data_IF_178387017839
#
_entry.id   IF_178387017839
#
_cell.length_a   1.000
_cell.length_b   1.000
_cell.length_c   1.000
_cell.angle_alpha   90.00
_cell.angle_beta   90.00
_cell.angle_gamma   90.00
#
_symmetry.space_group_name_H-M   'P 1'
#
loop_
_entity.id
_entity.type
_entity.pdbx_description
1 polymer ?
#
# COMPACT_ATOMS: atom_id res chain seq x y z
N UNK A 1 10.85 -28.40 3.35
CA UNK A 1 10.74 -27.12 2.98
C UNK A 1 9.81 -25.91 3.22
N UNK A 2 10.70 -25.05 2.78
CA UNK A 2 10.04 -23.88 4.31
C UNK A 2 8.96 -22.87 3.41
N UNK A 3 7.75 -23.26 3.99
CA UNK A 3 7.30 -22.01 3.35
C UNK A 3 7.51 -21.15 3.33
N UNK A 4 7.04 -20.07 1.75
CA UNK A 4 6.84 -18.69 1.88
C UNK A 4 6.17 -18.31 2.69
N UNK A 5 6.84 -17.23 3.43
CA UNK A 5 5.96 -15.98 4.08
C UNK A 5 5.35 -14.70 3.26
N UNK A 6 6.26 -15.08 2.27
CA UNK A 6 5.86 -13.93 1.13
C UNK A 6 4.93 -13.50 0.61
N UNK A 7 4.45 -12.79 0.42
CA UNK A 7 3.05 -11.90 0.40
C UNK A 7 3.07 -11.46 -1.06
N UNK A 8 2.20 -11.40 -1.96
CA UNK A 8 1.84 -11.07 -3.54
C UNK A 8 0.99 -9.20 -2.93
N UNK A 9 2.00 -8.49 -2.97
CA UNK A 9 1.82 -7.04 -2.60
C UNK A 9 1.84 -6.73 -4.07
N UNK A 10 0.71 -5.68 -4.42
CA UNK A 10 0.47 -4.30 -5.33
C UNK A 10 0.79 -2.93 -4.99
N UNK A 11 1.80 -2.64 -5.37
CA UNK A 11 2.01 -1.03 -5.00
C UNK A 11 1.74 -0.38 -6.44
N UNK A 12 0.74 0.70 -5.95
CA UNK A 12 0.07 1.91 -6.85
C UNK A 12 1.16 2.77 -6.70
N UNK A 13 2.35 3.37 -7.27
CA UNK A 13 3.03 4.64 -6.93
C UNK A 13 3.60 5.17 -7.94
N UNK A 14 4.89 5.95 -7.96
CA UNK A 14 5.68 6.51 -8.68
C UNK A 14 6.75 5.96 -8.60
N UNK A 15 7.43 5.61 -9.15
CA UNK A 15 8.56 4.87 -9.58
C UNK A 15 10.08 5.43 -8.82
N UNK A 16 10.29 6.96 -8.27
CA UNK A 16 10.95 7.26 -7.02
C UNK A 16 10.99 6.62 -6.12
N UNK A 17 9.58 5.82 -5.65
CA UNK A 17 9.27 5.32 -4.45
C UNK A 17 9.63 3.93 -4.18
N UNK A 18 10.21 3.53 -5.40
CA UNK A 18 10.21 1.95 -5.55
C UNK A 18 11.14 1.34 -4.12
N UNK A 19 12.01 1.96 -4.18
CA UNK A 19 13.50 1.62 -3.22
C UNK A 19 13.05 1.68 -2.37
N UNK A 20 12.23 2.64 -1.45
CA UNK A 20 11.43 2.59 -0.58
C UNK A 20 10.83 1.58 0.38
N UNK A 21 9.74 1.69 -1.08
CA UNK A 21 8.85 0.23 -0.48
C UNK A 21 9.27 -0.90 -0.42
N UNK A 22 10.19 -1.47 -1.31
CA UNK A 22 11.35 -2.65 -1.21
C UNK A 22 12.50 -2.44 0.01
N UNK A 23 12.20 -1.56 0.40
CA UNK A 23 12.98 -1.73 2.01
C UNK A 23 12.38 -1.91 3.22
N UNK A 24 11.10 -1.45 2.68
CA UNK A 24 10.13 -2.00 3.66
C UNK A 24 9.40 -2.79 3.21
N UNK A 25 9.16 -3.90 2.90
CA UNK A 25 8.72 -4.97 2.69
C UNK A 25 10.19 -5.80 1.99
N UNK A 26 10.82 -6.29 2.48
CA UNK A 26 12.32 -7.11 2.11
C UNK A 26 11.28 -8.78 1.86
N UNK A 27 11.48 -9.61 0.89
CA UNK A 27 11.35 -10.67 0.53
C UNK A 27 9.78 -11.40 0.39
N UNK A 28 8.98 -10.13 0.24
CA UNK A 28 7.94 -10.10 -0.45
C UNK A 28 7.39 -9.72 -2.05
N UNK A 29 6.89 -10.59 -2.60
CA UNK A 29 6.49 -10.39 -4.03
C UNK A 29 6.35 -9.05 -4.70
N UNK A 30 6.31 -8.34 -4.77
CA UNK A 30 5.75 -7.10 -5.22
C UNK A 30 6.01 -6.46 -6.28
N UNK A 31 4.71 -6.19 -7.13
CA UNK A 31 4.42 -5.60 -7.84
C UNK A 31 3.77 -4.20 -8.01
N UNK A 32 5.04 -3.70 -9.41
CA UNK A 32 4.52 -2.17 -9.05
C UNK A 32 3.83 -1.97 -10.50
N UNK A 33 2.71 -0.74 -10.41
CA UNK A 33 2.19 -0.27 -11.42
C UNK A 33 2.07 1.43 -11.30
N UNK A 34 2.29 2.55 -12.27
CA UNK A 34 2.22 3.48 -12.50
C UNK A 34 0.91 4.11 -12.56
N UNK A 35 -0.28 3.40 -13.21
CA UNK A 35 -1.39 4.06 -13.67
C UNK A 35 -2.15 3.53 -13.69
N UNK A 36 -3.66 3.86 -13.48
CA UNK A 36 -4.83 3.40 -12.98
C UNK A 36 -5.32 2.36 -14.01
N UNK A 37 -5.13 2.52 -15.66
CA UNK A 37 -5.38 1.70 -16.04
C UNK A 37 -4.29 0.51 -16.07
N UNK A 38 -2.91 0.49 -16.05
CA UNK A 38 -2.62 -0.73 -14.92
C UNK A 38 -2.62 -1.57 -13.53
N UNK A 39 -3.31 -0.68 -13.04
CA UNK A 39 -3.72 -0.83 -11.63
C UNK A 39 -4.66 -1.69 -11.71
N UNK A 40 -5.98 -1.36 -12.87
CA UNK A 40 -7.07 -1.90 -12.87
C UNK A 40 -6.46 -3.93 -13.52
N UNK A 41 -5.90 -3.63 -14.38
CA UNK A 41 -5.52 -4.84 -15.33
C UNK A 41 -4.99 -5.76 -14.13
N UNK A 42 -4.28 -5.40 -13.01
CA UNK A 42 -3.41 -5.77 -12.55
C UNK A 42 -4.10 -6.84 -11.39
N UNK A 43 -5.04 -5.67 -10.94
CA UNK A 43 -6.08 -6.52 -9.59
C UNK A 43 -6.89 -7.03 -10.53
N UNK A 44 -7.50 -7.32 -11.74
CA UNK A 44 -8.44 -8.24 -11.96
C UNK A 44 -7.84 -9.54 -12.43
N UNK A 45 -6.21 -9.37 -13.15
CA UNK A 45 -5.60 -10.60 -13.04
C UNK A 45 -5.28 -11.64 -12.25
N UNK A 46 -4.73 -10.92 -11.06
CA UNK A 46 -3.76 -11.75 -9.95
C UNK A 46 -5.03 -11.22 -8.33
N UNK A 47 -4.51 -12.17 -7.71
CA UNK A 47 -4.74 -12.03 -6.18
C UNK A 47 -3.86 -11.86 -5.40
N UNK A 48 -4.18 -9.97 -4.87
CA UNK A 48 -3.08 -9.50 -4.12
C UNK A 48 -3.59 -9.61 -2.95
N UNK A 49 -2.67 -9.26 -1.83
CA UNK A 49 -2.66 -10.19 -0.46
C UNK A 49 -2.79 -8.96 0.37
N UNK A 50 -2.09 -7.85 -0.33
CA UNK A 50 -2.13 -6.38 0.55
C UNK A 50 -2.22 -5.59 -0.75
N UNK A 51 -2.42 -4.15 -0.40
CA UNK A 51 -2.75 -3.28 -1.77
C UNK A 51 -1.83 -1.83 -0.96
N UNK A 52 -0.82 -0.88 -1.56
CA UNK A 52 -0.39 0.12 -1.19
C UNK A 52 0.13 0.72 -2.34
N UNK A 53 -0.74 2.14 -2.15
CA UNK A 53 -1.18 2.82 -2.63
C UNK A 53 -0.44 4.45 -2.53
N UNK A 54 0.47 4.82 -3.36
CA UNK A 54 0.99 6.41 -2.75
C UNK A 54 0.17 7.68 -3.25
N UNK A 55 0.68 8.67 -2.30
CA UNK A 55 0.06 9.71 -2.35
C UNK A 55 0.17 10.27 -3.71
N UNK A 56 0.60 10.25 -4.60
CA UNK A 56 0.88 10.59 -5.58
C UNK A 56 0.68 9.85 -6.68
N UNK A 57 0.44 8.51 -6.59
CA UNK A 57 0.24 7.82 -7.66
C UNK A 57 -0.47 8.43 -8.62
N UNK A 58 -0.25 8.20 -10.10
CA UNK A 58 -1.04 8.74 -11.22
C UNK A 58 -1.43 9.94 -11.14
N UNK A 59 -0.37 11.24 -10.85
CA UNK A 59 -1.28 11.99 -10.95
C UNK A 59 -2.35 12.71 -9.70
N UNK A 60 -1.98 11.85 -8.30
CA UNK A 60 -2.32 11.87 -7.25
C UNK A 60 -3.90 11.43 -7.18
N UNK A 61 -3.98 10.14 -7.92
CA UNK A 61 -5.30 9.40 -7.58
C UNK A 61 -5.55 8.02 -6.70
N UNK A 62 -4.67 8.60 -5.56
CA UNK A 62 -4.68 7.54 -4.76
C UNK A 62 -5.69 7.48 -4.10
N UNK A 63 -6.59 8.22 -3.54
CA UNK A 63 -8.17 7.80 -3.40
C UNK A 63 -8.99 7.49 -4.66
N UNK A 64 -8.72 7.56 -5.65
CA UNK A 64 -9.47 7.07 -6.55
C UNK A 64 -9.20 5.26 -6.86
N UNK A 65 -7.88 5.07 -6.79
CA UNK A 65 -7.49 3.77 -6.99
C UNK A 65 -7.92 3.02 -5.82
N UNK A 66 -7.99 3.97 -4.16
CA UNK A 66 -8.82 3.04 -3.28
C UNK A 66 -10.15 2.94 -3.21
N UNK A 67 -10.52 3.29 -4.03
CA UNK A 67 -12.26 3.81 -4.14
C UNK A 67 -12.31 2.39 -5.19
N UNK A 68 -11.77 2.23 -6.50
CA UNK A 68 -11.70 1.10 -7.03
C UNK A 68 -11.63 -0.08 -6.61
N UNK A 69 -10.48 -0.38 -5.71
CA UNK A 69 -10.11 -1.77 -5.08
C UNK A 69 -11.44 -2.14 -3.87
N UNK A 70 -11.90 -1.04 -3.57
CA UNK A 70 -13.41 -1.19 -2.41
C UNK A 70 -14.09 -1.84 -3.17
N UNK A 71 -14.14 -1.52 -4.63
CA UNK A 71 -15.54 -1.74 -5.84
C UNK A 71 -15.49 -2.91 -5.60
N UNK A 72 -14.02 -3.53 -5.68
CA UNK A 72 -13.93 -5.16 -6.06
C UNK A 72 -14.67 -5.73 -5.08
N UNK A 73 -15.35 -6.98 -5.50
CA UNK A 73 -15.59 -7.87 -4.08
C UNK A 73 -14.50 -8.72 -3.50
N UNK A 74 -13.97 -9.09 -4.25
CA UNK A 74 -12.88 -10.17 -4.13
C UNK A 74 -11.59 -9.64 -3.36
N UNK A 75 -11.44 -8.26 -3.19
CA UNK A 75 -10.73 -7.43 -2.29
C UNK A 75 -11.59 -7.03 -0.96
N UNK A 76 -12.77 -7.67 -1.01
CA UNK A 76 -12.93 -6.80 0.04
C UNK A 76 -12.78 -6.75 1.62
N UNK A 77 -11.94 -7.94 1.77
CA UNK A 77 -11.30 -7.96 3.23
C UNK A 77 -9.71 -7.76 2.90
N UNK A 78 -9.10 -7.29 2.07
CA UNK A 78 -8.09 -6.92 1.51
C UNK A 78 -7.35 -5.93 2.32
N UNK A 79 -6.21 -6.01 2.99
CA UNK A 79 -5.96 -4.62 3.58
C UNK A 79 -5.51 -3.68 2.48
N UNK A 80 -5.64 -2.35 2.50
CA UNK A 80 -4.82 -1.18 1.72
C UNK A 80 -4.33 -0.04 2.84
N UNK A 81 -3.55 -0.14 2.48
CA UNK A 81 -2.33 0.83 3.37
C UNK A 81 -2.32 1.93 2.45
N UNK A 82 -2.32 3.63 2.41
CA UNK A 82 -2.06 4.44 1.54
C UNK A 82 -0.68 5.10 2.23
N UNK A 83 0.22 5.92 1.47
CA UNK A 83 1.64 5.92 1.94
C UNK A 83 2.28 7.11 1.20
N UNK A 84 3.38 8.13 2.09
CA UNK A 84 3.44 9.00 1.29
C UNK A 84 5.28 8.96 1.79
N UNK A 85 5.89 9.61 0.86
CA UNK A 85 7.14 9.51 0.86
C UNK A 85 8.12 10.45 0.22
N UNK A 86 7.49 11.72 0.28
CA UNK A 86 7.96 12.91 -0.25
C UNK A 86 8.84 13.72 0.67
N UNK A 87 9.95 13.95 0.39
CA UNK A 87 11.08 14.82 1.50
C UNK A 87 10.04 16.02 1.36
N UNK A 88 8.76 16.79 1.17
CA UNK A 88 8.65 17.56 0.99
C UNK A 88 7.21 17.39 1.98
N UNK A 89 7.50 18.05 3.13
CA UNK A 89 7.06 17.37 4.91
C UNK A 89 5.30 17.78 4.63
N UNK A 90 4.60 17.25 4.36
CA UNK A 90 3.09 17.36 4.78
C UNK A 90 2.87 18.38 6.68
N UNK A 91 1.97 18.93 6.55
CA UNK A 91 1.93 19.38 7.85
C UNK A 91 1.09 18.03 8.94
N UNK A 92 1.33 18.17 10.02
CA UNK A 92 0.25 17.31 10.78
C UNK A 92 -1.34 17.63 10.53
N UNK A 93 -2.06 18.52 9.97
CA UNK A 93 -3.17 18.83 10.00
C UNK A 93 -3.52 18.11 8.19
N UNK A 94 -2.63 18.27 7.74
CA UNK A 94 -3.03 17.55 6.55
C UNK A 94 -2.65 16.05 6.30
N UNK A 95 -1.70 16.00 6.90
CA UNK A 95 -1.68 13.80 7.49
C UNK A 95 -2.58 13.90 7.87
N UNK A 96 -3.37 14.55 9.16
CA UNK A 96 -4.36 13.39 9.85
C UNK A 96 -5.24 13.40 8.72
N UNK A 97 -6.06 14.93 7.78
CA UNK A 97 -7.22 14.70 7.35
C UNK A 97 -7.31 13.67 5.71
N UNK A 98 -5.88 13.61 5.16
CA UNK A 98 -5.64 12.28 4.27
C UNK A 98 -5.42 11.21 5.29
N UNK A 99 -5.36 11.15 6.14
CA UNK A 99 -5.87 9.52 7.24
C UNK A 99 -7.59 9.12 7.12
N UNK A 100 -8.02 10.56 7.64
CA UNK A 100 -8.97 10.91 7.95
C UNK A 100 -10.12 10.00 6.72
N UNK A 101 -9.80 10.61 5.75
CA UNK A 101 -10.01 10.38 4.20
C UNK A 101 -9.84 9.04 3.88
N UNK A 102 -8.64 8.97 3.97
CA UNK A 102 -8.47 7.11 3.46
C UNK A 102 -9.13 6.31 4.36
N UNK A 103 -9.13 6.00 5.50
CA UNK A 103 -10.03 5.15 6.18
C UNK A 103 -11.27 5.26 6.09
N UNK A 104 -12.22 6.55 5.81
CA UNK A 104 -13.75 6.97 5.00
C UNK A 104 -13.58 5.65 3.99
N UNK A 105 -12.97 5.44 3.38
CA UNK A 105 -12.72 5.18 2.19
C UNK A 105 -12.40 3.71 2.00
N UNK A 106 -12.13 3.34 3.21
CA UNK A 106 -11.67 1.85 3.63
C UNK A 106 -10.52 1.55 3.18
N UNK A 107 -9.25 2.23 3.84
CA UNK A 107 -8.04 2.02 3.75
C UNK A 107 -7.87 1.95 5.29
N UNK A 108 -6.72 1.49 5.20
CA UNK A 108 -6.52 1.34 6.92
C UNK A 108 -5.62 2.19 7.57
N UNK A 109 -4.98 3.12 6.76
CA UNK A 109 -4.05 4.30 7.46
C UNK A 109 -3.17 4.55 6.07
N UNK A 110 -2.93 5.89 6.38
CA UNK A 110 -1.96 6.68 5.48
C UNK A 110 -0.52 7.08 6.57
N UNK A 111 0.29 6.41 6.07
CA UNK A 111 1.98 6.38 6.69
C UNK A 111 2.32 7.22 6.32
N UNK A 112 3.51 7.40 6.73
CA UNK A 112 4.28 8.11 5.88
C UNK A 112 6.01 7.36 6.20
N UNK A 113 6.60 7.50 4.95
CA UNK A 113 7.59 6.56 4.93
C UNK A 113 9.27 7.19 4.52
N UNK A 114 9.00 8.55 4.69
CA UNK A 114 9.80 9.92 4.23
C UNK A 114 10.65 9.90 4.98
N UNK A 115 11.88 9.62 4.60
CA UNK A 115 13.24 9.93 5.37
C UNK A 115 13.23 11.42 6.19
N UNK A 116 14.02 10.97 7.55
CA UNK A 116 13.64 12.10 8.27
C UNK A 116 12.46 12.70 8.99
N UNK A 117 11.26 11.63 8.83
CA UNK A 117 10.89 11.87 9.59
C UNK A 117 10.61 10.62 10.86
N UNK A 118 10.09 11.35 12.07
CA UNK A 118 10.31 10.52 13.18
C UNK A 118 9.76 9.00 13.20
N UNK A 119 8.55 9.17 12.49
CA UNK A 119 8.26 7.60 12.60
C UNK A 119 8.39 6.77 11.56
N UNK A 120 9.30 7.03 10.84
CA UNK A 120 9.43 6.52 9.14
C UNK A 120 9.82 4.94 9.63
N UNK A 121 11.08 4.57 10.87
CA UNK A 121 10.87 2.78 10.93
C UNK A 121 9.66 2.64 11.59
N UNK A 122 9.03 3.08 12.65
CA UNK A 122 7.61 2.43 12.70
C UNK A 122 6.99 1.66 11.58
N UNK A 123 6.43 3.30 11.00
CA UNK A 123 5.63 2.96 9.93
C UNK A 123 5.82 1.62 9.00
N UNK A 124 7.19 1.76 8.39
CA UNK A 124 8.31 1.26 7.45
C UNK A 124 8.09 -0.74 8.29
N UNK A 125 7.98 -0.85 9.46
CA UNK A 125 7.78 -1.92 10.32
C UNK A 125 6.01 -2.38 10.67
N UNK A 126 5.34 -1.54 10.09
CA UNK A 126 3.81 -1.78 10.40
C UNK A 126 3.58 -2.65 9.18
N UNK A 127 3.86 -1.57 7.95
CA UNK A 127 4.11 -2.29 6.86
C UNK A 127 4.02 -3.60 6.67
N UNK A 128 5.58 -3.89 6.91
CA UNK A 128 6.08 -5.63 6.78
C UNK A 128 5.10 -6.54 7.71
N UNK A 129 5.06 -6.29 8.80
CA UNK A 129 3.84 -6.90 9.71
C UNK A 129 2.63 -7.20 8.97
N UNK A 130 1.97 -6.08 8.70
CA UNK A 130 0.32 -6.28 7.99
C UNK A 130 1.04 -7.17 6.53
N UNK A 131 1.80 -7.41 6.00
CA UNK A 131 1.77 -8.06 4.78
C UNK A 131 2.39 -9.45 5.22
N UNK A 132 3.04 -9.92 6.36
CA UNK A 132 3.33 -11.30 6.80
C UNK A 132 2.15 -11.42 7.28
N UNK A 133 0.95 -10.71 8.05
CA UNK A 133 -0.48 -11.26 8.35
C UNK A 133 -1.42 -11.52 7.52
N UNK A 134 -1.14 -10.88 6.78
CA UNK A 134 -2.18 -11.14 5.25
C UNK A 134 -1.61 -12.51 4.04
N UNK A 135 -0.41 -12.58 4.07
CA UNK A 135 0.09 -13.92 4.54
C UNK A 135 -0.80 -14.97 4.31
N UNK A 136 -0.74 -14.96 6.30
CA UNK A 136 -1.19 -16.08 6.73
C UNK A 136 -2.22 -16.14 6.65
N UNK A 137 -3.33 -14.99 6.37
CA UNK A 137 -4.68 -15.19 6.87
C UNK A 137 -5.29 -15.35 4.64
N UNK A 138 -4.40 -15.96 4.35
CA UNK A 138 -5.58 -16.10 2.82
C UNK A 138 -5.11 -17.80 3.13
N UNK A 139 -4.45 -18.62 4.01
CA UNK A 139 -4.29 -19.70 4.40
C UNK A 139 -5.22 -20.39 3.87
N UNK A 140 -5.62 -21.74 3.01
CA UNK A 140 -6.30 -22.30 2.80
C UNK A 140 -6.81 -23.64 3.70
N UNK A 141 -7.72 -24.28 3.79
CA UNK A 141 -8.25 -25.02 5.03
C UNK A 141 -7.77 -26.23 4.21
#
# INVERSE_FOLDING_TARGET
MPLSLSTKVLVANVAEMDDKVRDCLPGHHLTFVRTMPQAMRELNRDGFQLIVIGLEFDEHRMLECLQYVRSLPHYAAVPVVCVHAEYMNLSEAVMKNIDVAVKALGGLAFLNLGDGVLNYKQDCALLDRLAIESGRSVRPN
#
